data_IF_970637939850
#
_entry.id   IF_970637939850
#
_cell.length_a   1.000
_cell.length_b   1.000
_cell.length_c   1.000
_cell.angle_alpha   90.00
_cell.angle_beta   90.00
_cell.angle_gamma   90.00
#
_symmetry.space_group_name_H-M   'P 1'
#
loop_
_entity.id
_entity.type
_entity.pdbx_description
1 polymer ?
#
# COMPACT_ATOMS: atom_id res chain seq x y z
N UNK A 1 -3.98 34.80 22.56
CA UNK A 1 -3.88 33.26 22.52
C UNK A 1 -3.43 32.62 22.00
N UNK A 2 -2.21 32.31 21.61
CA UNK A 2 -1.72 31.74 20.12
C UNK A 2 -2.20 30.08 20.26
N UNK A 3 -3.15 29.74 19.80
CA UNK A 3 -3.16 28.49 19.28
C UNK A 3 -2.35 27.99 18.53
N UNK A 4 -1.68 26.30 19.31
CA UNK A 4 -1.06 26.12 18.80
C UNK A 4 -1.39 25.17 17.67
N UNK A 5 -1.12 25.43 16.10
CA UNK A 5 -1.35 24.29 15.61
C UNK A 5 -1.21 23.12 15.86
N UNK A 6 -2.21 22.29 15.94
CA UNK A 6 -2.42 21.02 16.35
C UNK A 6 -3.04 20.14 15.35
N UNK A 7 -2.69 19.07 14.92
CA UNK A 7 -2.85 18.14 14.07
C UNK A 7 -3.84 17.27 14.51
N UNK A 8 -5.14 16.77 14.31
CA UNK A 8 -6.54 16.17 14.72
C UNK A 8 -5.92 14.62 14.16
N UNK A 9 -5.52 13.69 14.79
CA UNK A 9 -5.23 12.08 14.65
C UNK A 9 -6.28 11.75 15.30
N UNK A 10 -7.17 11.02 14.06
CA UNK A 10 -7.87 9.60 14.70
C UNK A 10 -8.26 8.70 13.74
N UNK A 11 -9.33 7.67 14.40
CA UNK A 11 -9.66 7.08 13.03
C UNK A 11 -11.13 6.80 12.70
N UNK A 12 -11.55 6.78 11.44
CA UNK A 12 -12.76 7.52 11.13
C UNK A 12 -13.49 6.84 9.42
N UNK A 13 -13.20 7.52 8.37
CA UNK A 13 -13.49 6.95 7.36
C UNK A 13 -13.43 7.57 5.92
N UNK A 14 -12.44 7.28 4.67
CA UNK A 14 -12.91 8.36 3.73
C UNK A 14 -14.08 7.70 2.35
N UNK A 15 -14.48 8.90 2.07
CA UNK A 15 -15.75 8.36 0.96
C UNK A 15 -15.58 9.30 -0.43
N UNK A 16 -15.04 8.36 -1.54
CA UNK A 16 -15.33 9.21 -2.67
C UNK A 16 -16.77 9.24 -2.81
N UNK A 17 -17.46 10.71 -3.38
CA UNK A 17 -18.82 10.79 -3.57
C UNK A 17 -18.54 11.13 -5.04
N UNK A 18 -17.79 11.10 -5.92
CA UNK A 18 -17.88 11.06 -7.21
C UNK A 18 -17.60 9.45 -7.89
N UNK A 19 -16.52 9.02 -7.52
CA UNK A 19 -16.60 7.54 -7.92
C UNK A 19 -18.01 6.52 -7.07
N UNK A 20 -18.67 7.00 -6.00
CA UNK A 20 -18.90 6.45 -4.98
C UNK A 20 -18.22 5.03 -4.30
N UNK A 21 -17.00 5.78 -3.90
CA UNK A 21 -16.37 4.51 -3.46
C UNK A 21 -15.45 5.07 -2.08
N UNK A 22 -15.92 4.00 -0.89
CA UNK A 22 -15.34 3.90 0.33
C UNK A 22 -14.21 3.76 0.22
N UNK A 23 -13.10 4.46 0.79
CA UNK A 23 -11.77 3.75 1.11
C UNK A 23 -11.46 2.92 2.55
N UNK A 24 -11.94 1.99 1.81
CA UNK A 24 -12.21 0.94 3.20
C UNK A 24 -10.68 0.99 4.17
N UNK A 25 -10.75 0.04 5.29
CA UNK A 25 -9.61 -0.57 6.12
C UNK A 25 -8.45 0.59 6.39
N UNK A 26 -8.74 1.41 7.02
CA UNK A 26 -8.21 2.74 7.26
C UNK A 26 -7.55 2.46 8.51
N UNK A 27 -6.53 3.11 8.64
CA UNK A 27 -5.42 2.91 10.03
C UNK A 27 -5.30 4.12 11.05
N UNK A 28 -5.13 5.33 10.34
CA UNK A 28 -5.08 6.42 11.18
C UNK A 28 -5.48 7.58 10.01
N UNK A 29 -6.19 8.71 10.32
CA UNK A 29 -5.93 10.20 9.32
C UNK A 29 -5.90 10.67 10.11
N UNK A 30 -4.80 11.57 9.72
CA UNK A 30 -4.68 13.30 10.47
C UNK A 30 -4.63 13.88 9.56
N UNK A 31 -5.53 15.28 9.93
CA UNK A 31 -6.05 16.42 9.88
C UNK A 31 -5.21 17.79 9.99
N UNK A 32 -4.39 18.31 9.14
CA UNK A 32 -3.55 19.70 9.44
C UNK A 32 -4.79 20.97 9.19
N UNK A 33 -4.94 22.14 10.13
CA UNK A 33 -5.00 23.52 9.76
C UNK A 33 -4.08 24.27 9.76
N UNK A 34 -3.50 24.32 8.32
CA UNK A 34 -2.65 25.72 7.92
C UNK A 34 -3.37 27.02 8.17
N UNK A 35 -4.02 27.37 9.29
CA UNK A 35 -5.11 28.91 9.94
C UNK A 35 -3.51 29.58 10.13
N UNK A 36 -3.25 30.63 9.67
CA UNK A 36 -2.66 32.04 10.39
C UNK A 36 -3.87 32.74 11.16
N UNK A 37 -5.37 32.88 10.83
CA UNK A 37 -5.85 33.49 11.71
C UNK A 37 -7.58 32.78 11.69
N UNK A 38 -8.26 32.38 12.55
CA UNK A 38 -9.57 31.73 13.16
C UNK A 38 -10.37 32.76 13.74
N UNK A 39 -11.33 33.48 13.22
CA UNK A 39 -12.24 34.79 13.78
C UNK A 39 -13.22 33.97 14.18
N UNK A 40 -13.95 34.47 15.01
CA UNK A 40 -15.25 33.57 16.14
C UNK A 40 -15.88 35.00 15.67
N UNK A 41 -17.19 35.42 15.13
CA UNK A 41 -17.39 36.80 14.69
C UNK A 41 -18.35 36.94 15.99
N UNK A 42 -18.22 37.70 16.80
CA UNK A 42 -18.57 38.04 18.00
C UNK A 42 -20.25 37.71 17.81
N UNK A 43 -21.44 37.20 18.28
CA UNK A 43 -22.69 37.71 18.29
C UNK A 43 -23.44 36.49 17.39
N UNK A 44 -23.20 35.67 16.26
CA UNK A 44 -23.90 34.54 15.61
C UNK A 44 -23.76 33.59 16.86
N UNK A 45 -25.23 33.45 17.33
CA UNK A 45 -25.28 32.05 18.19
C UNK A 45 -25.55 30.83 17.23
N UNK A 46 -26.16 31.06 15.59
CA UNK A 46 -26.00 29.59 14.73
C UNK A 46 -24.90 29.34 14.92
N UNK A 47 -24.85 27.65 15.13
CA UNK A 47 -23.43 27.14 14.95
C UNK A 47 -22.75 27.06 13.50
N UNK A 48 -22.52 27.96 13.24
CA UNK A 48 -21.90 28.13 11.76
C UNK A 48 -20.13 28.80 11.63
N UNK A 49 -19.51 28.19 12.30
CA UNK A 49 -17.98 28.76 12.43
C UNK A 49 -17.90 28.81 10.72
N UNK A 50 -17.58 29.90 10.26
CA UNK A 50 -16.96 30.51 8.85
C UNK A 50 -15.64 30.35 8.44
N UNK A 51 -14.71 29.85 8.25
CA UNK A 51 -13.61 29.30 8.26
C UNK A 51 -13.32 30.22 7.30
N UNK A 52 -12.38 31.69 7.42
CA UNK A 52 -11.58 31.91 6.59
C UNK A 52 -10.08 31.68 6.45
N UNK A 53 -9.88 30.46 5.79
CA UNK A 53 -8.07 30.43 5.20
C UNK A 53 -7.86 31.34 3.90
N UNK A 54 -7.21 32.55 4.54
CA UNK A 54 -6.62 33.24 3.27
C UNK A 54 -5.45 32.63 2.69
N UNK A 55 -4.21 31.56 3.11
CA UNK A 55 -3.20 31.39 2.52
C UNK A 55 -3.56 29.63 2.55
N UNK A 56 -3.71 29.10 3.26
CA UNK A 56 -3.45 27.73 4.17
C UNK A 56 -4.30 26.57 4.04
N UNK A 57 -4.84 25.58 2.93
CA UNK A 57 -6.01 24.79 2.66
C UNK A 57 -6.15 23.97 3.65
N UNK A 58 -7.11 23.15 4.17
CA UNK A 58 -6.88 21.72 5.08
C UNK A 58 -6.69 20.82 4.24
N UNK A 59 -5.28 20.05 4.71
CA UNK A 59 -4.73 19.00 4.26
C UNK A 59 -4.48 17.94 5.44
N UNK A 60 -3.61 16.92 4.92
CA UNK A 60 -3.57 15.73 5.72
C UNK A 60 -2.86 14.87 5.16
N UNK A 61 -2.45 13.64 6.28
CA UNK A 61 -1.80 12.37 5.88
C UNK A 61 -3.41 11.20 5.89
N UNK A 62 -3.66 10.83 5.49
CA UNK A 62 -4.54 9.02 5.57
C UNK A 62 -3.97 7.91 5.16
N UNK A 63 -3.56 6.92 5.86
CA UNK A 63 -3.15 5.65 6.05
C UNK A 63 -4.27 4.84 5.89
N UNK A 64 -3.74 3.69 5.13
CA UNK A 64 -4.64 2.34 5.00
C UNK A 64 -3.80 1.07 5.56
N UNK A 65 -4.63 0.30 6.27
CA UNK A 65 -3.96 -1.13 6.28
C UNK A 65 -4.47 -2.22 5.55
N UNK A 66 -5.40 -2.28 5.12
CA UNK A 66 -5.69 -3.18 4.37
C UNK A 66 -5.81 -1.99 2.50
N UNK A 67 -5.05 -2.95 1.39
CA UNK A 67 -5.28 -2.14 -0.25
C UNK A 67 -5.57 -3.54 -0.35
N UNK A 68 -6.54 -3.24 -1.93
CA UNK A 68 -6.45 -3.14 -2.71
C UNK A 68 -6.35 -2.91 -4.18
N UNK A 69 -6.06 -3.38 -5.14
CA UNK A 69 -6.08 -2.79 -6.39
C UNK A 69 -6.63 -1.46 -6.91
N UNK A 70 -8.02 -1.73 -6.23
CA UNK A 70 -8.64 -0.27 -6.66
C UNK A 70 -8.34 0.58 -5.57
N UNK A 71 -8.06 0.69 -4.57
CA UNK A 71 -7.43 1.16 -3.79
C UNK A 71 -6.06 1.90 -3.98
N UNK A 72 -4.89 1.03 -4.91
CA UNK A 72 -3.84 1.34 -5.12
C UNK A 72 -4.43 2.25 -6.57
N UNK A 73 -4.86 1.92 -7.39
CA UNK A 73 -5.38 2.55 -8.77
C UNK A 73 -5.96 3.90 -8.64
N UNK A 74 -6.73 3.91 -7.37
CA UNK A 74 -7.27 5.00 -7.05
C UNK A 74 -6.23 6.32 -6.66
N UNK A 75 -5.10 5.77 -5.80
CA UNK A 75 -4.14 6.63 -5.02
C UNK A 75 -2.75 6.71 -6.21
N UNK A 76 -3.27 6.24 -7.14
CA UNK A 76 -1.74 6.51 -8.23
C UNK A 76 -2.17 7.22 -9.55
N UNK A 77 -3.43 7.23 -9.75
CA UNK A 77 -4.05 7.72 -10.73
C UNK A 77 -4.66 6.74 -11.45
N UNK A 78 -4.00 5.34 -11.43
CA UNK A 78 -3.45 3.95 -11.93
C UNK A 78 -4.90 3.24 -12.73
N UNK A 79 -5.31 2.31 -13.25
CA UNK A 79 -6.32 1.38 -13.89
C UNK A 79 -5.69 0.09 -13.00
N UNK A 80 -7.25 -0.69 -12.84
CA UNK A 80 -6.95 -1.49 -11.81
C UNK A 80 -7.63 -2.65 -13.10
N UNK A 81 -6.88 -3.56 -13.33
CA UNK A 81 -7.11 -4.25 -14.49
C UNK A 81 -7.17 -5.77 -13.82
N UNK A 82 -8.48 -6.79 -14.20
CA UNK A 82 -8.48 -7.96 -13.55
C UNK A 82 -8.51 -8.72 -14.78
N UNK A 83 -7.14 -9.64 -14.61
CA UNK A 83 -6.53 -10.44 -15.94
C UNK A 83 -5.57 -11.50 -15.12
N UNK A 84 -4.63 -11.91 -15.77
CA UNK A 84 -3.27 -12.30 -15.18
C UNK A 84 -2.91 -11.79 -14.26
N UNK A 85 -2.37 -12.46 -13.13
CA UNK A 85 -1.58 -11.63 -12.00
C UNK A 85 -0.38 -12.22 -12.04
N UNK A 86 0.55 -11.47 -11.25
CA UNK A 86 1.88 -12.04 -10.73
C UNK A 86 1.91 -12.98 -9.15
N UNK A 87 1.87 -14.06 -9.11
CA UNK A 87 1.85 -15.05 -7.56
C UNK A 87 3.40 -15.39 -7.29
N UNK A 88 3.39 -15.42 -5.83
CA UNK A 88 4.39 -15.75 -5.07
C UNK A 88 4.12 -16.87 -4.66
N UNK A 89 5.15 -17.99 -5.25
CA UNK A 89 5.30 -19.54 -4.65
C UNK A 89 5.83 -19.17 -3.23
N UNK A 90 5.82 -19.44 -1.83
CA UNK A 90 6.60 -18.76 -0.66
C UNK A 90 7.05 -20.32 -0.82
N UNK A 91 8.50 -20.83 -0.55
CA UNK A 91 9.27 -21.92 0.25
C UNK A 91 8.82 -22.68 0.21
N UNK A 92 8.69 -23.00 -1.20
CA UNK A 92 8.02 -24.24 -2.44
C UNK A 92 9.25 -25.45 -1.87
N UNK A 93 8.98 -26.88 -1.40
CA UNK A 93 9.94 -27.39 -0.57
C UNK A 93 10.52 -28.35 -2.36
N UNK A 94 11.49 -28.78 -2.23
CA UNK A 94 12.16 -29.80 -2.71
C UNK A 94 12.95 -30.78 -2.82
N UNK A 95 13.81 -31.73 -2.92
CA UNK A 95 14.59 -32.28 -2.51
C UNK A 95 15.55 -32.93 -4.07
N UNK A 96 16.87 -32.29 -4.38
CA UNK A 96 17.61 -32.21 -5.25
C UNK A 96 17.72 -34.70 -5.71
N UNK A 97 17.48 -34.84 -6.69
CA UNK A 97 17.28 -36.39 -6.80
C UNK A 97 18.91 -37.32 -6.34
N UNK A 98 19.00 -37.88 -6.48
CA UNK A 98 20.20 -38.26 -6.32
C UNK A 98 20.86 -39.82 -7.17
N UNK A 99 19.88 -39.62 -7.98
CA UNK A 99 20.71 -40.94 -9.29
C UNK A 99 20.32 -40.16 -10.91
N UNK A 100 19.94 -39.16 -11.06
CA UNK A 100 19.84 -38.64 -12.28
C UNK A 100 19.43 -37.16 -12.65
N UNK A 101 20.32 -36.21 -13.67
CA UNK A 101 20.00 -35.03 -13.84
C UNK A 101 20.11 -33.93 -12.71
N UNK A 102 20.30 -34.14 -11.52
CA UNK A 102 19.98 -33.22 -10.36
C UNK A 102 18.83 -32.26 -10.63
N UNK A 103 18.05 -32.46 -11.40
CA UNK A 103 16.95 -31.22 -11.24
C UNK A 103 16.01 -31.64 -10.45
N UNK A 104 15.30 -30.19 -10.14
CA UNK A 104 14.11 -29.89 -9.41
C UNK A 104 13.35 -29.26 -10.40
N UNK A 105 12.02 -29.86 -10.79
CA UNK A 105 10.89 -29.08 -11.68
C UNK A 105 10.09 -28.47 -10.70
N UNK A 106 10.23 -27.23 -10.72
CA UNK A 106 8.44 -26.24 -9.62
C UNK A 106 7.60 -26.62 -10.13
N UNK A 107 6.43 -26.48 -9.41
CA UNK A 107 5.19 -26.46 -9.40
C UNK A 107 4.78 -25.72 -10.60
N UNK A 108 4.76 -24.38 -10.32
CA UNK A 108 4.66 -23.49 -11.56
C UNK A 108 5.96 -23.24 -12.56
N UNK A 109 6.00 -24.07 -12.85
CA UNK A 109 7.78 -23.89 -13.51
C UNK A 109 6.98 -23.69 -15.53
N UNK A 110 5.69 -24.01 -15.63
CA UNK A 110 5.34 -23.37 -17.26
C UNK A 110 5.06 -22.21 -16.87
N UNK A 111 4.65 -20.87 -15.75
CA UNK A 111 4.23 -19.89 -15.90
C UNK A 111 5.64 -19.28 -14.66
N UNK A 112 6.68 -19.79 -14.80
CA UNK A 112 7.43 -19.75 -13.62
C UNK A 112 8.07 -18.12 -14.92
N UNK A 113 8.66 -17.38 -13.74
CA UNK A 113 9.50 -16.08 -13.96
C UNK A 113 10.60 -16.28 -13.66
N UNK A 114 11.43 -17.11 -14.53
CA UNK A 114 12.55 -17.41 -14.10
C UNK A 114 13.45 -16.25 -13.35
N UNK A 115 13.48 -14.75 -14.48
CA UNK A 115 14.03 -14.10 -13.76
C UNK A 115 13.67 -13.25 -12.35
N UNK A 116 13.01 -13.94 -11.45
CA UNK A 116 12.59 -13.42 -10.46
C UNK A 116 13.60 -14.55 -9.10
N UNK A 117 14.10 -15.46 -9.99
CA UNK A 117 14.79 -16.65 -8.87
C UNK A 117 16.11 -16.19 -8.88
N UNK A 118 15.88 -15.04 -8.26
CA UNK A 118 17.65 -14.41 -8.55
C UNK A 118 18.53 -15.32 -6.79
N UNK A 119 19.67 -14.28 -6.69
CA UNK A 119 20.33 -14.77 -5.95
C UNK A 119 19.87 -14.72 -4.54
N UNK A 120 19.55 -15.85 -3.40
CA UNK A 120 18.72 -15.90 -2.01
C UNK A 120 17.29 -16.39 -1.83
N UNK A 121 16.94 -16.65 -2.97
CA UNK A 121 15.80 -17.10 -3.60
C UNK A 121 15.91 -18.77 -3.31
N UNK A 122 16.54 -19.65 -3.59
CA UNK A 122 17.05 -20.68 -3.40
C UNK A 122 17.83 -21.34 -1.69
N UNK A 123 17.68 -21.86 -0.86
CA UNK A 123 18.20 -21.98 0.15
C UNK A 123 18.07 -23.63 0.90
N UNK A 124 18.69 -24.25 1.56
CA UNK A 124 18.32 -24.98 2.18
C UNK A 124 18.63 -24.93 3.95
N UNK A 125 17.67 -25.42 5.16
CA UNK A 125 17.14 -25.21 6.50
C UNK A 125 16.14 -24.08 6.55
N UNK A 126 16.20 -23.85 7.71
CA UNK A 126 14.89 -22.50 8.32
C UNK A 126 15.09 -21.54 9.04
N UNK A 127 14.62 -20.33 9.20
CA UNK A 127 14.94 -19.18 9.99
C UNK A 127 16.52 -19.03 10.09
N UNK A 128 17.14 -18.44 10.58
CA UNK A 128 18.66 -18.31 10.98
C UNK A 128 19.55 -19.36 9.94
N UNK A 129 19.26 -20.31 10.03
CA UNK A 129 20.44 -21.28 9.58
C UNK A 129 20.21 -21.51 8.04
N UNK A 130 19.68 -20.69 7.37
CA UNK A 130 19.27 -20.68 5.50
C UNK A 130 20.94 -20.30 4.86
N UNK A 131 20.75 -21.60 4.37
CA UNK A 131 22.62 -21.51 3.43
C UNK A 131 21.52 -21.62 1.90
N UNK A 132 22.23 -20.20 0.91
CA UNK A 132 21.65 -19.64 -0.17
C UNK A 132 22.58 -20.57 -1.14
N UNK A 133 21.97 -20.91 -2.50
CA UNK A 133 22.51 -21.14 -3.44
C UNK A 133 22.66 -19.93 -4.45
N UNK A 134 24.36 -20.30 -4.89
CA UNK A 134 24.62 -19.02 -6.25
C UNK A 134 23.89 -19.47 -7.15
N UNK A 135 23.02 -18.76 -7.92
CA UNK A 135 22.83 -18.78 -9.44
C UNK A 135 23.98 -18.80 -10.30
N UNK A 136 23.94 -19.62 -11.26
CA UNK A 136 24.96 -19.35 -12.56
C UNK A 136 23.94 -19.64 -13.53
N UNK A 137 25.15 -19.66 -14.79
CA UNK A 137 24.62 -20.07 -16.06
C UNK A 137 24.34 -21.51 -16.39
N UNK A 138 24.22 -21.93 -17.04
CA UNK A 138 24.43 -23.45 -17.10
C UNK A 138 25.01 -23.89 -17.72
N UNK A 139 25.22 -25.18 -17.11
CA UNK A 139 26.33 -26.26 -17.39
C UNK A 139 27.84 -25.86 -16.45
N UNK A 140 27.36 -24.46 -15.45
CA UNK A 140 28.38 -23.98 -14.77
C UNK A 140 28.50 -24.43 -13.24
N UNK A 141 27.30 -25.35 -12.88
CA UNK A 141 26.84 -26.04 -11.51
C UNK A 141 28.29 -26.31 -10.50
N UNK A 142 28.14 -26.38 -9.70
CA UNK A 142 29.12 -26.47 -8.41
C UNK A 142 28.50 -27.07 -7.64
N UNK A 143 28.89 -27.17 -6.45
CA UNK A 143 28.15 -27.51 -5.08
C UNK A 143 27.94 -26.21 -4.79
N UNK A 144 26.50 -26.16 -4.35
CA UNK A 144 26.38 -25.10 -3.43
C UNK A 144 25.51 -23.76 -4.71
N UNK A 145 25.71 -24.08 -5.76
CA UNK A 145 25.31 -23.37 -7.06
C UNK A 145 24.10 -24.48 -8.04
N UNK A 146 23.32 -23.44 -8.58
CA UNK A 146 22.52 -24.27 -9.49
C UNK A 146 22.23 -22.98 -10.36
N UNK A 147 21.87 -23.09 -11.84
CA UNK A 147 20.99 -23.43 -12.64
C UNK A 147 19.60 -23.08 -12.78
N UNK A 148 18.83 -22.06 -13.61
CA UNK A 148 17.52 -21.99 -13.55
C UNK A 148 16.91 -22.01 -15.14
N UNK A 149 16.23 -22.58 -15.46
CA UNK A 149 15.49 -22.27 -16.97
C UNK A 149 14.08 -23.06 -17.36
N UNK A 150 13.20 -22.54 -17.14
CA UNK A 150 11.69 -22.67 -17.34
C UNK A 150 11.48 -23.40 -16.17
N UNK A 151 11.82 -22.72 -15.09
CA UNK A 151 11.33 -23.36 -14.12
C UNK A 151 11.89 -24.77 -13.35
N UNK A 152 13.04 -24.91 -14.22
CA UNK A 152 13.60 -26.44 -13.85
C UNK A 152 14.68 -25.54 -12.87
N UNK A 153 14.95 -26.21 -12.32
CA UNK A 153 16.50 -26.27 -11.39
C UNK A 153 17.62 -26.62 -11.72
N UNK A 154 18.68 -26.82 -11.89
CA UNK A 154 19.96 -27.58 -12.05
C UNK A 154 21.00 -27.80 -10.81
N UNK A 155 21.22 -28.72 -10.51
CA UNK A 155 22.47 -28.50 -9.46
C UNK A 155 23.57 -29.36 -9.73
N UNK A 156 24.14 -29.52 -8.89
CA UNK A 156 25.36 -30.52 -9.16
C UNK A 156 25.25 -31.36 -8.21
N UNK A 157 26.19 -32.57 -8.28
CA UNK A 157 26.56 -33.76 -8.19
C UNK A 157 26.52 -33.75 -6.58
N UNK A 158 27.47 -32.64 -6.23
CA UNK A 158 27.31 -32.53 -5.00
C UNK A 158 26.52 -32.22 -4.04
N UNK A 159 25.31 -31.58 -4.63
CA UNK A 159 24.21 -31.46 -3.77
C UNK A 159 22.96 -32.49 -3.94
N UNK A 160 22.96 -33.88 -4.54
CA UNK A 160 22.50 -34.94 -4.08
C UNK A 160 21.77 -35.20 -3.01
N UNK A 161 20.81 -35.68 -2.94
CA UNK A 161 19.52 -35.63 -1.53
C UNK A 161 19.55 -34.63 -0.92
N UNK A 162 19.42 -33.17 -0.70
CA UNK A 162 20.09 -32.34 -0.31
C UNK A 162 18.02 -31.67 -0.30
N UNK A 163 17.35 -31.23 0.97
CA UNK A 163 16.47 -30.61 0.48
C UNK A 163 16.29 -28.97 0.42
N UNK A 164 15.51 -28.41 -0.36
CA UNK A 164 15.40 -27.08 -1.23
C UNK A 164 14.70 -26.45 -0.50
N UNK A 165 14.43 -25.32 -0.14
CA UNK A 165 13.30 -24.11 -0.76
C UNK A 165 13.14 -23.28 -1.42
N UNK A 166 12.57 -23.15 -2.25
CA UNK A 166 12.28 -22.23 -3.58
C UNK A 166 11.50 -21.42 -3.46
N UNK A 167 11.49 -19.76 -3.51
CA UNK A 167 10.62 -18.66 -3.49
C UNK A 167 11.14 -17.91 -5.05
N UNK A 168 9.91 -18.12 -5.78
CA UNK A 168 9.65 -17.10 -7.14
C UNK A 168 8.47 -17.03 -7.64
N UNK A 169 8.53 -16.06 -8.90
CA UNK A 169 7.06 -15.77 -9.00
C UNK A 169 6.64 -16.33 -10.31
N UNK A 170 5.53 -16.44 -10.39
CA UNK A 170 4.72 -17.14 -11.45
C UNK A 170 3.92 -16.03 -12.33
N UNK A 171 3.28 -16.60 -13.02
CA UNK A 171 1.86 -16.20 -13.87
C UNK A 171 0.86 -16.76 -13.41
N UNK A 172 -0.39 -16.21 -12.56
CA UNK A 172 -1.13 -16.41 -12.18
C UNK A 172 -2.90 -16.00 -13.38
N UNK A 173 -3.57 -17.23 -14.09
CA UNK A 173 -4.68 -16.76 -14.68
C UNK A 173 -5.74 -16.04 -13.64
N UNK A 174 -5.13 -15.88 -12.56
CA UNK A 174 -6.03 -15.22 -11.69
C UNK A 174 -5.62 -14.00 -11.13
N UNK A 175 -5.84 -12.91 -11.19
CA UNK A 175 -5.24 -11.51 -10.10
C UNK A 175 -5.51 -9.82 -10.96
N UNK A 176 -4.97 -9.32 -10.28
CA UNK A 176 -5.44 -7.81 -10.79
C UNK A 176 -3.88 -6.99 -10.27
N UNK A 177 -3.58 -6.65 -11.85
CA UNK A 177 -2.21 -5.58 -11.82
C UNK A 177 -3.20 -3.81 -11.41
N UNK A 178 -2.27 -2.86 -11.48
CA UNK A 178 -2.31 -1.92 -11.76
C UNK A 178 -1.19 -1.29 -12.45
N UNK A 179 -1.70 -0.60 -13.97
CA UNK A 179 -0.98 0.39 -14.69
C UNK A 179 -1.42 1.74 -14.40
N UNK A 180 0.01 2.09 -14.30
CA UNK A 180 0.31 4.09 -13.80
C UNK A 180 1.29 4.36 -14.70
N UNK A 181 0.90 5.19 -16.00
CA UNK A 181 1.89 5.72 -16.62
C UNK A 181 2.33 6.84 -16.11
N UNK A 182 3.22 6.97 -16.79
CA UNK A 182 4.46 8.51 -16.34
C UNK A 182 3.92 9.74 -15.93
N UNK A 183 2.43 9.63 -16.92
CA UNK A 183 1.61 11.35 -16.65
C UNK A 183 -0.29 11.23 -15.55
N UNK A 184 -0.19 9.74 -15.29
CA UNK A 184 -1.02 9.26 -14.30
C UNK A 184 -0.92 10.33 -13.42
N UNK A 185 -2.25 11.53 -13.31
CA UNK A 185 -2.41 11.96 -11.82
C UNK A 185 -3.83 11.72 -11.72
N UNK A 186 -3.61 11.22 -10.25
CA UNK A 186 -5.20 10.96 -9.52
C UNK A 186 -5.67 12.12 -9.77
N UNK A 187 -7.02 12.04 -10.29
CA UNK A 187 -8.19 13.14 -10.41
C UNK A 187 -8.59 14.15 -8.74
N UNK A 188 -9.01 14.97 -9.34
CA UNK A 188 -9.70 15.72 -7.87
C UNK A 188 -10.86 14.79 -7.44
N UNK A 189 -11.21 14.57 -6.43
CA UNK A 189 -12.85 14.05 -5.96
C UNK A 189 -13.27 14.98 -5.13
N UNK A 190 -14.49 14.54 -5.04
CA UNK A 190 -15.38 15.86 -3.67
C UNK A 190 -15.33 14.29 -2.71
N UNK A 191 -15.70 14.89 -1.63
CA UNK A 191 -16.23 13.73 -0.19
C UNK A 191 -15.96 13.84 1.31
N UNK A 192 -16.31 12.86 1.82
CA UNK A 192 -16.52 12.73 3.33
C UNK A 192 -14.75 12.61 3.83
N UNK A 193 -14.62 12.95 5.04
CA UNK A 193 -13.96 12.59 6.32
C UNK A 193 -14.07 12.58 7.22
N UNK A 194 -14.26 11.43 7.67
CA UNK A 194 -14.74 11.08 9.21
C UNK A 194 -13.52 11.23 10.06
N UNK A 195 -13.88 11.68 11.38
CA UNK A 195 -12.41 11.52 12.45
C UNK A 195 -13.75 11.33 13.64
N UNK A 196 -13.53 9.92 14.25
CA UNK A 196 -13.50 9.93 15.58
C UNK A 196 -12.59 10.62 16.71
N UNK A 197 -13.47 11.51 17.69
CA UNK A 197 -12.64 11.65 18.68
C UNK A 197 -13.85 11.58 20.16
N UNK A 198 -12.87 11.21 21.25
CA UNK A 198 -13.46 11.21 22.43
C UNK A 198 -13.71 12.75 23.23
N UNK A 199 -14.76 12.92 23.46
CA UNK A 199 -15.32 14.44 24.16
C UNK A 199 -15.30 13.95 25.37
N UNK A 200 -15.43 15.35 26.22
CA UNK A 200 -15.10 15.72 27.67
C UNK A 200 -16.38 14.39 27.94
N UNK A 201 -17.32 13.92 27.79
CA UNK A 201 -18.22 13.17 28.55
C UNK A 201 -17.78 11.93 28.59
N UNK A 202 -16.67 11.63 27.96
CA UNK A 202 -15.91 10.18 27.47
C UNK A 202 -17.50 9.37 26.41
N UNK A 203 -17.95 10.30 25.56
CA UNK A 203 -17.98 9.58 24.68
C UNK A 203 -17.64 9.89 23.26
N UNK A 204 -17.90 8.74 22.50
CA UNK A 204 -17.19 8.69 21.05
C UNK A 204 -17.95 9.97 20.08
N UNK A 205 -17.37 11.23 19.79
CA UNK A 205 -18.06 12.02 18.59
C UNK A 205 -17.20 11.71 17.93
N UNK A 206 -17.87 12.79 16.38
CA UNK A 206 -17.59 12.74 14.97
C UNK A 206 -17.08 13.90 14.39
N UNK A 207 -16.38 14.20 14.26
CA UNK A 207 -15.88 15.60 13.31
C UNK A 207 -15.82 14.93 11.69
N UNK A 208 -16.83 15.49 10.85
CA UNK A 208 -16.99 15.12 9.70
C UNK A 208 -16.35 16.09 8.73
N UNK A 209 -15.63 15.87 7.70
CA UNK A 209 -15.60 17.14 7.10
C UNK A 209 -15.97 16.41 5.52
N UNK A 210 -16.50 17.80 4.85
CA UNK A 210 -16.65 17.64 3.10
C UNK A 210 -15.48 18.83 2.76
N UNK A 211 -15.34 17.87 1.71
CA UNK A 211 -14.19 18.84 0.92
C UNK A 211 -14.62 18.30 -0.82
N UNK A 212 -15.21 19.69 -1.48
CA UNK A 212 -15.24 19.61 -2.59
C UNK A 212 -14.59 19.41 -3.85
N UNK A 213 -13.45 19.58 -3.72
CA UNK A 213 -11.91 19.09 -4.29
C UNK A 213 -10.85 19.31 -3.58
N UNK A 214 -11.08 17.74 -3.67
CA UNK A 214 -9.30 16.96 -2.73
C UNK A 214 -8.80 16.90 -3.59
N UNK A 215 -7.32 16.32 -3.41
CA UNK A 215 -6.52 16.60 -4.61
C UNK A 215 -5.75 15.70 -3.37
N UNK A 216 -4.89 15.04 -4.15
CA UNK A 216 -3.70 13.70 -3.32
C UNK A 216 -2.10 14.76 -3.26
N UNK A 217 -1.86 15.19 -2.40
CA UNK A 217 -0.51 15.62 -2.55
C UNK A 217 0.49 14.84 -1.87
N UNK A 218 1.86 15.57 -2.08
CA UNK A 218 3.06 14.02 -2.00
C UNK A 218 3.36 13.19 -2.19
N UNK A 219 4.11 12.14 -1.86
CA UNK A 219 4.48 11.10 -2.26
C UNK A 219 3.61 10.00 -1.75
N UNK A 220 2.81 8.66 -2.43
CA UNK A 220 2.81 7.73 -1.88
C UNK A 220 3.58 6.78 -1.31
N UNK A 221 3.30 6.40 -0.15
CA UNK A 221 4.45 5.13 0.37
C UNK A 221 3.14 3.82 0.83
N UNK A 222 4.09 2.99 0.20
CA UNK A 222 4.11 1.75 0.71
C UNK A 222 4.82 1.28 1.60
N UNK A 223 4.22 0.68 2.78
CA UNK A 223 4.85 -0.32 3.75
C UNK A 223 4.60 -0.27 5.43
N UNK A 224 5.44 -0.40 6.12
CA UNK A 224 4.92 -0.18 7.48
C UNK A 224 5.64 0.82 7.97
N UNK A 225 4.88 1.58 8.40
CA UNK A 225 4.94 3.32 8.85
C UNK A 225 5.13 3.55 10.24
N UNK A 226 4.47 2.64 11.21
CA UNK A 226 4.70 2.23 12.58
C UNK A 226 4.12 1.07 12.91
N UNK A 227 4.95 0.06 14.11
CA UNK A 227 4.18 -1.36 14.66
C UNK A 227 4.18 -2.21 13.77
N UNK A 228 4.43 -2.22 12.89
CA UNK A 228 4.67 -3.91 11.77
C UNK A 228 3.38 -4.23 10.93
N UNK A 229 2.68 -2.99 10.76
CA UNK A 229 1.22 -3.00 10.23
C UNK A 229 1.81 -2.35 8.79
N UNK A 230 1.11 -3.48 7.51
CA UNK A 230 1.68 -2.71 6.16
C UNK A 230 0.65 -1.53 6.44
N UNK A 231 1.30 -0.23 5.39
CA UNK A 231 0.56 0.47 5.89
C UNK A 231 0.78 1.72 4.25
N UNK A 232 -0.57 1.70 3.50
CA UNK A 232 -0.45 2.73 2.34
C UNK A 232 -0.72 3.94 2.86
N UNK A 233 -0.18 4.77 2.72
CA UNK A 233 -0.01 6.40 3.25
C UNK A 233 -0.05 7.24 2.10
N UNK A 234 -0.71 8.72 2.01
CA UNK A 234 -1.26 9.17 1.33
C UNK A 234 -1.44 10.95 1.90
N UNK A 235 -0.45 12.05 1.77
CA UNK A 235 -0.80 13.04 1.61
C UNK A 235 -1.91 13.62 1.17
N UNK A 236 -2.82 14.70 1.28
CA UNK A 236 -3.91 14.96 0.95
C UNK A 236 -3.85 16.53 0.74
N UNK A 237 -5.00 17.49 -0.06
CA UNK A 237 -5.38 18.79 0.35
C UNK A 237 -6.68 19.42 -0.40
N UNK A 238 -7.54 19.85 0.42
CA UNK A 238 -8.84 20.15 0.06
C UNK A 238 -8.69 22.01 -0.68
N UNK A 239 -8.89 21.97 -1.72
CA UNK A 239 -9.30 23.08 -2.79
C UNK A 239 -10.31 24.17 -1.55
N UNK A 240 -10.09 25.26 -1.41
CA UNK A 240 -10.93 25.65 -0.92
C UNK A 240 -10.99 27.55 -1.88
N UNK A 241 -12.10 27.24 -2.96
CA UNK A 241 -11.98 28.37 -3.77
C UNK A 241 -13.38 29.31 -3.80
N UNK A 242 -14.26 28.48 -3.52
CA UNK A 242 -15.48 29.16 -3.42
C UNK A 242 -16.00 28.51 -1.74
N UNK A 243 -17.18 29.16 -1.53
CA UNK A 243 -18.03 29.32 -0.44
C UNK A 243 -18.69 27.89 -0.65
N UNK A 244 -18.50 26.63 0.44
CA UNK A 244 -19.30 25.79 0.81
C UNK A 244 -18.42 24.50 0.16
N UNK A 245 -17.21 25.00 -0.58
CA UNK A 245 -16.09 23.83 -0.78
C UNK A 245 -15.69 23.03 0.40
N UNK A 246 -15.38 23.49 1.73
CA UNK A 246 -15.30 22.78 2.75
C UNK A 246 -16.40 23.02 3.66
N UNK A 247 -16.79 21.96 4.55
CA UNK A 247 -18.35 22.04 5.47
C UNK A 247 -17.40 21.12 6.34
N UNK A 248 -17.54 21.56 7.53
CA UNK A 248 -17.35 20.85 9.00
C UNK A 248 -18.61 20.76 9.84
N UNK A 249 -19.12 19.69 9.73
CA UNK A 249 -20.13 18.80 10.78
C UNK A 249 -19.40 18.10 12.26
N UNK A 250 -20.06 18.65 13.32
CA UNK A 250 -20.06 17.87 14.50
C UNK A 250 -21.23 17.59 14.98
N UNK A 251 -20.98 16.18 15.25
CA UNK A 251 -22.17 15.11 16.26
C UNK A 251 -21.84 15.41 17.26
#
# INVERSE_FOLDING_TARGET
>A
MALALGALVGQGMVFDTTNKYPFLGYGEISINFDTNEIEIPKGNWSNQMVYHSLLGGIGGTVSWHYSDANLIAALTGGTATASSGISVAKEEAGTVPATSTYTVTLTNSTTCIDGSIGHGSIYTGTGSSKAYFEIVAGGSEATGKCSVSSGVLTFAVGDASTAIRTTYLYTNATGTYVTVAPDDTPASWAGYLVLERVLETNAIGRLTIYGADIVWTGGFRLGATRAGHEAISRDFRVNNDASGDVLLYFD
#
